data_IF_274436272576
#
_entry.id   IF_274436272576
#
_cell.length_a   1.000
_cell.length_b   1.000
_cell.length_c   1.000
_cell.angle_alpha   90.00
_cell.angle_beta   90.00
_cell.angle_gamma   90.00
#
_symmetry.space_group_name_H-M   'P 1'
#
loop_
_entity.id
_entity.type
_entity.pdbx_description
1 polymer ?
#
# COMPACT_ATOMS: atom_id res chain seq x y z
N UNK A 1 39.10 -9.51 41.43
CA UNK A 1 39.03 -8.74 40.06
C UNK A 1 40.65 -7.75 39.54
N UNK A 2 41.15 -7.42 40.30
CA UNK A 2 42.00 -6.57 40.12
C UNK A 2 42.85 -7.31 39.42
N UNK A 3 43.54 -8.71 39.78
CA UNK A 3 44.94 -9.98 39.27
C UNK A 3 44.35 -10.48 38.31
N UNK A 4 43.41 -10.63 38.26
CA UNK A 4 42.10 -11.64 36.73
C UNK A 4 41.37 -11.50 36.43
N UNK A 5 41.28 -9.83 36.37
CA UNK A 5 40.15 -9.38 35.06
C UNK A 5 40.44 -9.35 33.83
N UNK A 6 39.94 -9.70 32.67
CA UNK A 6 39.66 -9.62 31.35
C UNK A 6 38.56 -8.87 31.17
N UNK A 7 38.73 -8.43 29.28
CA UNK A 7 37.75 -7.96 29.17
C UNK A 7 36.54 -9.13 28.39
N UNK A 8 35.27 -9.02 28.74
CA UNK A 8 34.30 -9.49 28.21
C UNK A 8 34.12 -9.89 26.51
N UNK A 9 34.73 -10.46 26.09
CA UNK A 9 35.31 -11.43 24.96
C UNK A 9 33.66 -11.39 23.75
N UNK A 10 32.84 -11.82 24.92
CA UNK A 10 31.48 -11.82 23.84
C UNK A 10 30.37 -10.92 23.90
N UNK A 11 30.01 -10.55 22.82
CA UNK A 11 28.85 -9.18 22.66
C UNK A 11 27.64 -9.86 22.59
N UNK A 12 26.76 -10.03 23.72
CA UNK A 12 25.17 -9.87 23.77
C UNK A 12 24.75 -8.93 22.80
N UNK A 13 24.35 -9.44 21.37
CA UNK A 13 23.54 -8.50 20.64
C UNK A 13 22.41 -8.75 21.01
N UNK A 14 21.76 -7.11 21.72
CA UNK A 14 19.79 -7.46 21.66
C UNK A 14 19.32 -7.13 20.15
N UNK A 15 18.96 -8.53 19.62
CA UNK A 15 18.49 -8.84 18.52
C UNK A 15 18.55 -10.51 18.72
N UNK A 16 18.16 -10.92 18.99
CA UNK A 16 18.04 -12.38 19.33
C UNK A 16 16.47 -12.61 17.63
N UNK A 17 16.38 -13.68 18.06
CA UNK A 17 15.03 -14.48 17.12
C UNK A 17 13.99 -13.84 17.91
N UNK A 18 13.83 -13.05 18.52
CA UNK A 18 12.51 -12.37 19.23
C UNK A 18 12.54 -11.14 18.73
N UNK A 19 13.22 -10.43 18.19
CA UNK A 19 13.45 -8.90 17.38
C UNK A 19 13.10 -9.04 15.96
N UNK A 20 13.08 -10.32 15.41
CA UNK A 20 12.27 -10.02 14.05
C UNK A 20 10.60 -9.66 13.80
N UNK A 21 10.73 -8.55 13.49
CA UNK A 21 8.99 -7.65 12.78
C UNK A 21 8.76 -8.68 12.08
N UNK A 22 7.30 -9.46 11.93
CA UNK A 22 6.40 -9.94 10.90
C UNK A 22 6.86 -9.53 9.44
N UNK A 23 7.35 -8.20 9.76
CA UNK A 23 7.51 -7.63 8.23
C UNK A 23 9.18 -8.21 7.74
N UNK A 24 9.62 -8.48 8.64
CA UNK A 24 11.11 -8.65 8.06
C UNK A 24 11.10 -10.25 7.50
N UNK A 25 9.78 -11.09 7.67
CA UNK A 25 10.26 -12.42 7.12
C UNK A 25 8.59 -12.03 5.84
N UNK A 26 9.07 -11.06 5.15
CA UNK A 26 7.84 -10.50 4.15
C UNK A 26 9.42 -10.36 3.16
N UNK A 27 9.49 -10.69 1.55
CA UNK A 27 10.44 -10.89 0.74
C UNK A 27 10.18 -9.25 0.61
N UNK A 28 11.64 -8.24 -0.05
CA UNK A 28 10.59 -6.99 -0.74
C UNK A 28 10.85 -7.69 -2.50
N UNK A 29 9.44 -6.90 -2.55
CA UNK A 29 9.55 -7.19 -4.27
C UNK A 29 8.74 -6.21 -5.01
N UNK A 30 8.69 -6.14 -6.34
CA UNK A 30 8.03 -5.18 -7.02
C UNK A 30 6.47 -5.66 -7.43
N UNK A 31 5.32 -5.34 -6.75
CA UNK A 31 4.13 -5.54 -6.85
C UNK A 31 3.22 -4.74 -7.82
N UNK A 32 1.98 -4.88 -7.86
CA UNK A 32 0.89 -4.45 -8.58
C UNK A 32 -0.61 -4.44 -7.78
N UNK A 33 -1.08 -3.03 -7.50
CA UNK A 33 -1.99 -3.01 -6.33
C UNK A 33 -3.02 -2.67 -7.63
N UNK A 34 -4.32 -3.40 -7.57
CA UNK A 34 -5.02 -2.88 -8.53
C UNK A 34 -6.69 -2.89 -7.33
N UNK A 35 -7.12 -1.31 -7.79
CA UNK A 35 -8.56 -1.28 -7.42
C UNK A 35 -9.38 -1.57 -8.67
N UNK A 36 -10.59 -2.31 -8.33
CA UNK A 36 -11.83 -2.47 -9.33
C UNK A 36 -12.92 -1.50 -9.39
N UNK A 37 -13.72 -1.31 -9.72
CA UNK A 37 -14.61 -0.08 -9.87
C UNK A 37 -15.64 -0.46 -8.91
N UNK A 38 -16.11 -1.60 -8.33
CA UNK A 38 -16.72 -2.11 -7.11
C UNK A 38 -16.17 -2.38 -6.07
N UNK A 39 -14.62 -1.66 -5.90
CA UNK A 39 -14.14 -1.79 -4.44
C UNK A 39 -13.43 -2.98 -4.14
N UNK A 40 -12.97 -3.38 -5.14
CA UNK A 40 -12.09 -5.23 -4.90
C UNK A 40 -10.66 -4.27 -5.08
N UNK A 41 -9.72 -4.80 -3.95
CA UNK A 41 -8.52 -4.81 -4.05
C UNK A 41 -7.87 -6.37 -4.15
N UNK A 42 -6.89 -6.29 -4.64
CA UNK A 42 -5.53 -7.50 -4.73
C UNK A 42 -4.40 -6.73 -4.78
N UNK A 43 -3.07 -7.63 -4.86
CA UNK A 43 -1.78 -7.50 -5.14
C UNK A 43 -1.60 -8.00 -5.76
N UNK A 44 -0.80 -8.02 -6.95
CA UNK A 44 -0.02 -9.05 -7.97
C UNK A 44 1.53 -8.57 -8.23
N UNK A 45 2.42 -9.97 -8.50
CA UNK A 45 3.55 -9.49 -8.92
C UNK A 45 3.70 -8.84 -10.03
N UNK A 46 4.60 -7.64 -10.28
CA UNK A 46 4.98 -6.92 -11.46
C UNK A 46 5.14 -7.93 -12.61
N UNK A 47 5.67 -9.11 -12.66
CA UNK A 47 6.55 -10.12 -13.37
C UNK A 47 4.88 -10.89 -14.02
N UNK A 48 3.82 -10.96 -13.40
CA UNK A 48 2.94 -11.19 -13.94
C UNK A 48 1.64 -10.51 -14.98
N UNK A 49 2.23 -9.25 -15.32
CA UNK A 49 1.88 -8.17 -16.69
C UNK A 49 2.70 -8.31 -17.32
N UNK A 50 2.90 -9.30 -18.33
CA UNK A 50 4.29 -9.77 -19.02
C UNK A 50 4.10 -8.34 -20.05
N UNK A 51 4.38 -7.65 -20.73
CA UNK A 51 4.52 -7.15 -21.87
C UNK A 51 4.26 -8.01 -23.08
N UNK A 52 3.53 -7.30 -23.96
CA UNK A 52 3.12 -8.13 -25.04
C UNK A 52 3.40 -7.46 -26.28
N UNK A 53 4.23 -7.45 -27.53
CA UNK A 53 4.11 -7.06 -28.29
C UNK A 53 3.34 -6.35 -29.14
N UNK A 54 4.02 -5.40 -29.42
CA UNK A 54 2.40 -4.46 -30.01
C UNK A 54 1.85 -4.94 -31.18
N UNK A 55 0.46 -5.27 -31.02
CA UNK A 55 -0.31 -5.98 -32.27
C UNK A 55 -1.12 -6.99 -31.41
N UNK A 56 -0.51 -7.50 -30.07
CA UNK A 56 -1.73 -8.55 -29.48
C UNK A 56 -2.28 -7.93 -28.85
N UNK A 57 -3.90 -8.55 -28.57
CA UNK A 57 -4.97 -8.05 -27.71
C UNK A 57 -4.69 -8.08 -26.40
N UNK A 58 -3.55 -8.06 -26.05
CA UNK A 58 -3.11 -7.86 -24.57
C UNK A 58 -3.71 -9.15 -23.56
N UNK A 59 -3.35 -9.45 -22.21
CA UNK A 59 -3.36 -10.17 -21.53
C UNK A 59 -4.50 -10.10 -20.62
N UNK A 60 -5.65 -11.07 -20.41
CA UNK A 60 -6.58 -11.17 -19.88
C UNK A 60 -6.42 -10.97 -18.64
N UNK A 61 -6.71 -9.68 -17.92
CA UNK A 61 -6.18 -9.05 -16.59
C UNK A 61 -7.48 -9.07 -15.57
N UNK A 62 -8.60 -10.17 -16.31
CA UNK A 62 -9.84 -10.07 -15.32
C UNK A 62 -11.21 -10.91 -15.78
N UNK A 63 -11.17 -11.68 -15.09
CA UNK A 63 -12.73 -12.33 -15.82
C UNK A 63 -14.12 -11.44 -15.82
N UNK A 64 -14.04 -10.95 -17.39
CA UNK A 64 -15.51 -10.04 -17.39
C UNK A 64 -16.86 -10.42 -17.15
N UNK A 65 -17.14 -11.45 -16.34
CA UNK A 65 -18.49 -12.14 -16.25
C UNK A 65 -19.40 -11.28 -15.47
N UNK A 66 -18.98 -10.52 -14.47
CA UNK A 66 -19.96 -9.24 -13.83
C UNK A 66 -19.67 -7.81 -14.15
N UNK A 67 -19.11 -7.20 -15.39
CA UNK A 67 -18.92 -5.76 -15.65
C UNK A 67 -17.85 -5.18 -14.89
N UNK A 68 -17.33 -5.85 -14.04
CA UNK A 68 -16.40 -5.32 -13.24
C UNK A 68 -15.34 -4.84 -14.05
N UNK A 69 -14.77 -3.66 -13.70
CA UNK A 69 -13.44 -3.25 -14.66
C UNK A 69 -12.18 -2.82 -13.52
N UNK A 70 -10.79 -2.62 -13.85
CA UNK A 70 -9.99 -2.52 -12.81
C UNK A 70 -9.65 -0.88 -12.89
N UNK A 71 -10.48 -0.33 -11.60
CA UNK A 71 -10.32 1.63 -12.27
C UNK A 71 -9.29 2.28 -11.58
N UNK A 72 -8.12 1.94 -10.79
CA UNK A 72 -7.02 2.29 -10.47
C UNK A 72 -5.68 1.12 -10.66
N UNK A 73 -4.84 1.20 -10.71
CA UNK A 73 -3.86 0.98 -10.57
C UNK A 73 -2.29 1.50 -9.98
N UNK A 74 -1.53 0.81 -8.78
CA UNK A 74 -0.46 1.45 -8.58
C UNK A 74 0.87 0.67 -8.45
N UNK A 75 2.15 0.74 -8.94
CA UNK A 75 3.20 0.10 -8.93
C UNK A 75 3.97 0.29 -7.91
N UNK A 76 4.55 -0.48 -6.77
CA UNK A 76 5.16 -0.19 -5.58
C UNK A 76 6.00 -1.15 -5.15
N UNK A 77 6.74 -0.94 -4.26
CA UNK A 77 7.36 -2.20 -3.60
C UNK A 77 6.41 -2.67 -2.21
N UNK A 78 6.78 -4.47 -2.37
CA UNK A 78 5.85 -4.71 -0.85
C UNK A 78 5.74 -3.83 0.44
N UNK A 79 6.96 -3.44 0.71
CA UNK A 79 7.83 -2.10 2.08
C UNK A 79 7.09 -1.36 2.11
N UNK A 80 6.50 -0.78 0.76
CA UNK A 80 6.17 0.71 0.49
C UNK A 80 4.95 0.68 1.26
N UNK A 81 3.77 2.27 1.02
CA UNK A 81 3.00 2.58 1.41
C UNK A 81 2.17 2.52 0.66
N UNK A 82 0.68 1.86 0.04
CA UNK A 82 -0.37 2.78 -0.30
C UNK A 82 -1.38 3.40 0.15
N UNK A 83 -1.53 4.63 0.23
CA UNK A 83 -2.41 6.07 0.50
C UNK A 83 -3.93 5.47 0.16
N UNK A 84 -4.80 5.64 0.65
CA UNK A 84 -6.51 5.55 -0.54
C UNK A 84 -6.96 6.79 0.64
N UNK A 85 -7.07 7.63 -0.17
CA UNK A 85 -7.74 8.55 -0.17
C UNK A 85 -9.74 8.28 -0.60
N UNK A 86 -10.34 9.07 0.40
CA UNK A 86 -11.87 8.64 -0.08
C UNK A 86 -12.52 9.75 -0.25
N UNK A 87 -14.14 9.52 -0.85
CA UNK A 87 -14.99 10.78 -1.60
C UNK A 87 -15.73 11.50 0.11
N UNK A 88 -14.78 11.40 1.03
CA UNK A 88 -15.47 11.92 2.49
C UNK A 88 -14.15 13.16 2.91
N UNK A 89 -13.08 12.85 2.46
CA UNK A 89 -11.79 13.63 2.37
C UNK A 89 -11.08 13.15 3.68
N UNK A 90 -11.18 11.31 3.74
CA UNK A 90 -10.12 10.31 4.64
C UNK A 90 -9.40 10.01 3.74
N UNK A 91 -8.40 9.83 4.48
CA UNK A 91 -7.29 8.84 4.31
C UNK A 91 -7.12 7.43 4.87
N UNK A 92 -6.65 6.61 4.42
CA UNK A 92 -6.12 5.30 4.99
C UNK A 92 -5.00 4.59 4.46
N UNK A 93 -4.18 3.76 5.44
CA UNK A 93 -3.14 3.57 4.97
C UNK A 93 -2.67 2.23 5.10
N UNK A 94 -2.20 1.22 3.79
CA UNK A 94 -1.53 -0.29 4.22
C UNK A 94 -0.05 -0.37 3.91
N UNK A 95 0.40 -1.03 4.35
CA UNK A 95 1.66 -1.37 3.58
C UNK A 95 1.42 -2.49 1.94
N UNK A 96 2.51 -2.68 1.21
CA UNK A 96 2.26 -2.83 0.02
C UNK A 96 1.75 -4.90 0.37
N UNK A 97 2.52 -5.82 1.03
CA UNK A 97 2.34 -6.39 1.76
C UNK A 97 0.86 -7.00 2.22
N UNK A 98 0.30 -6.21 3.22
CA UNK A 98 -1.14 -6.22 3.69
C UNK A 98 -2.44 -6.66 3.04
N UNK A 99 -1.83 -5.79 1.70
CA UNK A 99 -2.86 -6.18 0.33
C UNK A 99 -2.90 -7.68 -0.01
N UNK A 100 -3.82 -8.30 -0.29
CA UNK A 100 -4.26 -9.89 -0.05
C UNK A 100 -3.13 -10.38 -1.83
N UNK A 101 -2.61 -10.75 -1.90
CA UNK A 101 -2.28 -11.81 -3.00
C UNK A 101 -2.96 -12.86 -3.77
N UNK A 102 -3.57 -12.36 -4.54
CA UNK A 102 -4.25 -13.41 -5.64
C UNK A 102 -4.27 -13.29 -6.91
N UNK A 103 -4.84 -14.65 -7.50
CA UNK A 103 -4.20 -14.51 -8.85
C UNK A 103 -4.92 -13.48 -9.53
N UNK A 104 -4.44 -13.07 -10.99
CA UNK A 104 -4.80 -12.84 -11.61
C UNK A 104 -6.32 -12.48 -12.00
N UNK A 105 -6.88 -13.61 -12.46
CA UNK A 105 -8.39 -14.04 -12.88
C UNK A 105 -8.83 -13.77 -11.58
N UNK A 106 -8.53 -13.73 -10.49
CA UNK A 106 -9.71 -13.37 -9.27
C UNK A 106 -10.08 -11.72 -9.53
N UNK A 107 -11.19 -11.23 -8.79
CA UNK A 107 -11.73 -10.15 -8.36
C UNK A 107 -11.18 -9.30 -7.09
N UNK A 108 -10.89 -10.20 -6.64
CA UNK A 108 -9.95 -9.80 -5.41
C UNK A 108 -10.45 -9.87 -4.26
N UNK A 109 -10.49 -8.99 -2.97
CA UNK A 109 -11.43 -9.13 -1.80
C UNK A 109 -11.90 -7.56 -1.63
N UNK A 110 -13.41 -7.24 -1.07
CA UNK A 110 -13.89 -6.48 -0.69
C UNK A 110 -12.67 -5.25 0.07
N UNK A 111 -12.51 -3.99 -0.51
CA UNK A 111 -11.19 -2.96 0.30
C UNK A 111 -11.55 -3.06 1.85
N UNK A 112 -13.12 -3.04 2.40
CA UNK A 112 -13.87 -2.29 3.58
C UNK A 112 -12.97 -3.69 4.24
N UNK A 113 -12.60 -4.91 3.47
CA UNK A 113 -12.27 -5.90 4.57
C UNK A 113 -10.87 -5.68 4.76
N UNK A 114 -10.01 -4.96 4.44
CA UNK A 114 -8.69 -4.98 4.71
C UNK A 114 -8.92 -3.14 5.15
N UNK A 115 -9.87 -2.25 5.42
CA UNK A 115 -9.54 -0.78 5.80
C UNK A 115 -10.94 -0.62 6.34
N UNK A 116 -11.00 0.21 7.24
CA UNK A 116 -12.16 0.82 8.19
C UNK A 116 -13.24 2.00 7.33
N UNK A 117 -13.39 1.85 6.36
CA UNK A 117 -14.47 2.21 5.56
C UNK A 117 -15.69 2.87 6.66
N UNK A 118 -16.20 4.23 6.60
CA UNK A 118 -17.32 4.33 7.24
C UNK A 118 -18.59 4.11 5.95
N UNK A 119 -19.67 3.88 6.88
CA UNK A 119 -20.93 3.97 5.81
C UNK A 119 -20.72 5.25 4.65
N UNK A 120 -21.34 4.51 3.22
CA UNK A 120 -21.06 5.46 2.17
C UNK A 120 -19.79 6.02 1.72
N UNK A 121 -18.97 5.71 2.17
CA UNK A 121 -17.29 5.82 1.71
C UNK A 121 -16.87 4.73 0.94
N UNK A 122 -16.65 5.85 -0.30
CA UNK A 122 -15.53 4.86 -1.12
C UNK A 122 -14.38 5.78 -1.44
N UNK A 123 -13.32 4.66 -2.62
CA UNK A 123 -12.08 5.34 -2.88
C UNK A 123 -12.38 6.13 -3.90
N UNK A 124 -11.05 7.30 -3.84
CA UNK A 124 -11.51 8.48 -4.35
C UNK A 124 -9.94 8.41 -5.54
N UNK A 125 -9.01 7.80 -4.69
CA UNK A 125 -7.58 7.80 -5.52
C UNK A 125 -6.83 6.48 -4.41
N UNK A 126 -5.90 6.12 -5.21
CA UNK A 126 -4.87 5.68 -4.50
C UNK A 126 -3.67 6.03 -4.71
N UNK A 127 -2.53 6.41 -3.61
CA UNK A 127 -1.02 6.88 -4.08
C UNK A 127 -0.35 6.01 -3.30
N UNK A 128 0.80 5.02 -4.34
CA UNK A 128 1.94 4.72 -3.66
C UNK A 128 3.05 5.37 -3.38
N UNK A 129 3.57 5.38 -2.50
CA UNK A 129 4.49 6.19 -1.42
C UNK A 129 5.24 5.45 -0.68
N UNK A 130 6.96 5.94 -1.06
CA UNK A 130 7.71 5.17 -0.92
C UNK A 130 8.35 5.33 0.74
N UNK A 131 8.39 6.86 1.09
CA UNK A 131 8.90 7.52 2.06
C UNK A 131 7.77 8.24 2.35
N UNK A 132 7.26 8.19 3.33
CA UNK A 132 6.17 9.27 4.09
C UNK A 132 6.72 10.20 5.02
N UNK A 133 8.20 10.47 4.97
CA UNK A 133 8.58 11.52 6.06
C UNK A 133 9.26 12.43 5.34
N UNK A 134 8.90 12.17 3.25
CA UNK A 134 9.81 13.03 2.88
C UNK A 134 8.96 14.38 3.10
N UNK A 135 10.30 15.34 2.99
CA UNK A 135 9.59 16.97 3.30
C UNK A 135 9.59 17.83 2.15
N UNK A 136 9.87 17.21 0.92
CA UNK A 136 9.97 17.56 -0.61
C UNK A 136 9.20 17.23 -1.21
N UNK A 137 7.82 16.56 -0.86
CA UNK A 137 6.79 15.60 -1.29
C UNK A 137 5.32 16.77 -0.61
N UNK A 138 4.62 16.83 -1.84
CA UNK A 138 3.36 17.46 -1.35
C UNK A 138 2.22 16.92 -2.42
N UNK A 139 1.47 16.48 -1.51
CA UNK A 139 -0.46 15.91 -1.86
C UNK A 139 -0.60 16.85 -2.04
N UNK A 140 -1.50 17.52 -3.74
CA UNK A 140 -2.46 18.44 -4.21
C UNK A 140 -3.64 17.42 -4.31
N UNK A 141 -4.63 18.25 -3.22
CA UNK A 141 -6.96 17.71 -3.28
C UNK A 141 -7.10 18.88 -4.15
N UNK A 142 -7.68 18.38 -4.86
CA UNK A 142 -9.29 19.27 -5.47
C UNK A 142 -10.37 18.88 -5.26
N UNK A 143 -11.22 19.70 -5.01
CA UNK A 143 -12.46 19.15 -4.60
C UNK A 143 -13.53 19.95 -5.90
N UNK A 144 -15.09 19.03 -5.54
CA UNK A 144 -15.84 19.17 -7.01
C UNK A 144 -16.11 20.92 -7.02
N UNK A 145 -16.76 21.62 -5.81
CA UNK A 145 -16.40 23.31 -5.49
C UNK A 145 -15.52 23.95 -5.43
N UNK A 146 -14.11 23.38 -6.33
CA UNK A 146 -12.79 24.08 -6.52
C UNK A 146 -12.14 24.50 -5.91
N UNK A 147 -12.66 24.07 -4.64
CA UNK A 147 -11.59 24.02 -3.47
C UNK A 147 -9.92 23.17 -3.83
N UNK A 148 -9.00 23.94 -3.70
CA UNK A 148 -7.69 23.28 -3.30
C UNK A 148 -6.55 23.41 -2.76
N UNK A 149 -6.30 22.32 -2.02
CA UNK A 149 -5.99 22.10 -0.96
C UNK A 149 -4.18 21.80 -1.40
N UNK A 150 -2.96 22.08 -0.40
CA UNK A 150 -1.67 21.46 -1.07
C UNK A 150 -1.42 21.34 0.62
N UNK A 151 -0.88 19.61 0.82
CA UNK A 151 -0.42 19.32 2.04
C UNK A 151 0.90 18.80 1.68
N UNK A 152 2.01 18.70 3.07
CA UNK A 152 3.33 18.03 3.21
C UNK A 152 2.73 16.63 3.15
N UNK A 153 3.42 15.96 2.28
CA UNK A 153 3.24 14.45 2.56
C UNK A 153 4.03 13.78 3.88
N UNK A 154 4.63 14.62 4.55
CA UNK A 154 5.16 14.18 6.23
C UNK A 154 3.73 14.47 7.08
N UNK A 155 2.94 15.54 6.96
CA UNK A 155 1.41 15.55 7.61
C UNK A 155 1.04 13.75 7.36
N UNK A 156 0.93 12.71 6.37
CA UNK A 156 0.72 11.62 6.71
C UNK A 156 1.70 10.27 7.14
N UNK A 157 2.20 10.50 7.87
CA UNK A 157 3.86 9.81 8.56
C UNK A 157 2.71 8.93 9.14
N UNK A 158 1.82 9.20 10.05
CA UNK A 158 1.05 8.66 11.35
C UNK A 158 -0.60 9.00 10.70
N UNK A 159 -0.83 7.61 10.49
CA UNK A 159 -2.45 7.06 9.90
C UNK A 159 -2.79 6.26 10.97
N UNK A 160 -3.80 6.53 11.77
CA UNK A 160 -4.90 5.40 12.64
C UNK A 160 -5.34 4.26 11.85
N UNK A 161 -5.32 3.19 12.12
CA UNK A 161 -6.47 1.85 11.73
C UNK A 161 -7.75 2.63 10.78
N UNK A 162 -8.19 3.64 11.86
CA UNK A 162 -9.46 4.14 11.69
C UNK A 162 -9.06 5.38 10.67
N UNK A 163 -8.19 5.41 9.80
CA UNK A 163 -7.71 6.87 9.04
C UNK A 163 -7.19 8.24 9.68
N UNK A 164 -7.05 8.92 8.56
CA UNK A 164 -7.44 10.61 9.22
C UNK A 164 -7.97 11.20 8.22
N UNK A 165 -8.34 12.43 8.83
CA UNK A 165 -8.87 13.46 7.51
C UNK A 165 -8.01 14.00 7.30
N UNK A 166 -7.69 14.37 5.83
CA UNK A 166 -6.82 14.39 4.72
C UNK A 166 -7.26 16.10 4.22
N UNK A 167 -8.35 16.12 3.65
CA UNK A 167 -8.96 17.40 3.11
C UNK A 167 -9.52 18.55 4.27
#
# INVERSE_FOLDING_TARGET
>A
KERFGDERRTEIQLGGLEDLEDEDLIPEEQIVITLSHNNYIKRLPVSTYRSQNRGGRGIQGMNTLDEDFVSQLVTMSTHDHVLFFTNKGRVYKLKGYEVPELSRQSKGIPIINAIELENDETISTMIAVKDLESEEDYLVFATKQGIVKRSSLSNFSRINKNGKIAI
#
